data_IF_146436203370
#
_entry.id   IF_146436203370
#
_cell.length_a   1.000
_cell.length_b   1.000
_cell.length_c   1.000
_cell.angle_alpha   90.00
_cell.angle_beta   90.00
_cell.angle_gamma   90.00
#
_symmetry.space_group_name_H-M   'P 1'
#
loop_
_entity.id
_entity.type
_entity.pdbx_description
1 polymer ?
#
# COMPACT_ATOMS: atom_id res chain seq x y z
N UNK A 1 9.07 1.14 -13.61
CA UNK A 1 7.84 2.59 -13.47
C UNK A 1 8.49 2.97 -12.57
N UNK A 2 9.04 2.68 -11.41
CA UNK A 2 9.75 3.58 -10.08
C UNK A 2 10.29 4.97 -10.44
N UNK A 3 10.59 5.11 -10.91
CA UNK A 3 11.14 6.67 -11.43
C UNK A 3 9.66 7.63 -11.56
N UNK A 4 8.49 7.10 -12.16
CA UNK A 4 7.05 7.78 -11.99
C UNK A 4 6.40 7.52 -10.33
N UNK A 5 6.63 6.47 -9.55
CA UNK A 5 6.48 6.12 -8.85
C UNK A 5 6.64 7.03 -7.56
N UNK A 6 8.11 7.58 -7.72
CA UNK A 6 8.91 8.41 -7.53
C UNK A 6 8.25 9.38 -7.25
N UNK A 7 8.40 10.52 -8.52
CA UNK A 7 7.85 11.52 -8.49
C UNK A 7 6.07 11.51 -7.95
N UNK A 8 5.50 10.24 -8.56
CA UNK A 8 3.86 11.32 -7.56
C UNK A 8 4.88 11.17 -6.24
N UNK A 9 4.81 10.31 -5.67
CA UNK A 9 5.26 10.09 -4.00
C UNK A 9 5.58 12.07 -3.40
N UNK A 10 6.50 12.38 -4.45
CA UNK A 10 6.77 13.94 -4.34
C UNK A 10 5.17 14.88 -4.32
N UNK A 11 4.29 14.50 -5.01
CA UNK A 11 3.16 15.47 -5.04
C UNK A 11 2.03 15.42 -4.18
N UNK A 12 2.45 14.14 -3.80
CA UNK A 12 1.19 13.43 -2.83
C UNK A 12 1.43 13.63 -1.58
N UNK A 13 3.11 13.61 -0.99
CA UNK A 13 3.36 13.96 0.30
C UNK A 13 4.05 15.28 0.56
N UNK A 14 3.29 16.17 -0.62
CA UNK A 14 3.96 17.53 -0.28
C UNK A 14 2.88 18.70 0.58
N UNK A 15 3.39 19.45 1.87
CA UNK A 15 2.69 19.99 2.57
C UNK A 15 1.16 20.59 2.06
N UNK A 16 1.70 20.94 0.66
CA UNK A 16 0.13 21.51 0.00
C UNK A 16 -0.22 20.43 -0.58
N UNK A 17 0.22 19.23 -0.41
CA UNK A 17 -0.40 17.88 -1.30
C UNK A 17 -1.61 17.38 -1.11
N UNK A 18 -2.64 17.73 -0.25
CA UNK A 18 -3.66 17.19 0.00
C UNK A 18 -4.32 16.91 -1.36
N UNK A 19 -4.61 17.91 -2.12
CA UNK A 19 -5.67 18.24 -3.42
C UNK A 19 -4.71 17.29 -4.39
N UNK A 20 -3.69 16.70 -4.82
CA UNK A 20 -2.79 16.03 -5.60
C UNK A 20 -3.21 14.84 -4.60
N UNK A 21 -3.10 14.27 -3.72
CA UNK A 21 -3.43 13.04 -2.74
C UNK A 21 -5.10 12.96 -3.69
N UNK A 22 -5.91 13.77 -3.36
CA UNK A 22 -6.99 13.46 -3.52
C UNK A 22 -7.17 13.01 -4.91
N UNK A 23 -6.88 13.98 -5.46
CA UNK A 23 -7.36 13.68 -7.38
C UNK A 23 -6.51 12.38 -7.74
N UNK A 24 -5.63 12.25 -7.14
CA UNK A 24 -4.27 10.98 -7.32
C UNK A 24 -5.55 9.47 -7.05
N UNK A 25 -6.37 9.40 -5.44
CA UNK A 25 -7.66 8.96 -5.38
C UNK A 25 -8.63 8.74 -6.02
N UNK A 26 -9.06 9.72 -6.77
CA UNK A 26 -10.39 10.29 -7.37
C UNK A 26 -10.20 9.36 -8.82
N UNK A 27 -8.85 9.04 -9.43
CA UNK A 27 -8.50 8.57 -10.95
C UNK A 27 -8.38 7.35 -10.68
N UNK A 28 -7.98 6.94 -9.51
CA UNK A 28 -7.68 5.31 -9.52
C UNK A 28 -6.83 4.86 -9.37
N UNK A 29 -5.78 5.98 -8.15
CA UNK A 29 -4.40 5.74 -8.42
C UNK A 29 -3.89 4.64 -7.46
N UNK A 30 -4.59 4.60 -6.56
CA UNK A 30 -4.49 3.17 -5.39
C UNK A 30 -4.98 1.82 -6.06
N UNK A 31 -5.76 2.09 -7.04
CA UNK A 31 -5.95 0.36 -7.35
C UNK A 31 -4.81 0.21 -8.75
N UNK A 32 -4.27 1.17 -9.21
CA UNK A 32 -3.16 1.21 -9.82
C UNK A 32 -1.58 0.87 -9.35
N UNK A 33 -1.70 1.34 -7.99
CA UNK A 33 -0.56 0.62 -7.22
C UNK A 33 -0.71 -1.04 -7.00
N UNK A 34 -1.92 -1.34 -6.12
CA UNK A 34 -2.30 -2.39 -5.80
C UNK A 34 -2.44 -3.39 -6.52
N UNK A 35 -2.85 -3.14 -7.89
CA UNK A 35 -2.30 -3.59 -9.18
C UNK A 35 -0.76 -4.44 -9.91
N UNK A 36 -0.23 -3.04 -9.37
CA UNK A 36 1.55 -2.83 -9.54
C UNK A 36 2.10 -4.17 -8.33
N UNK A 37 2.25 -4.12 -7.62
CA UNK A 37 2.28 -5.12 -6.41
C UNK A 37 1.74 -6.53 -6.34
N UNK A 38 0.88 -6.44 -7.48
CA UNK A 38 0.33 -7.96 -7.91
C UNK A 38 0.66 -8.49 -8.90
N UNK A 39 1.97 -7.70 -9.86
CA UNK A 39 2.36 -8.00 -10.94
C UNK A 39 3.52 -8.97 -11.19
N UNK A 40 3.44 -10.56 -11.06
CA UNK A 40 4.69 -11.51 -10.63
C UNK A 40 5.74 -10.91 -11.61
N UNK A 41 5.55 -10.42 -12.80
CA UNK A 41 7.05 -10.40 -13.52
C UNK A 41 7.40 -8.89 -13.22
N UNK A 42 6.76 -7.92 -12.64
CA UNK A 42 7.65 -6.24 -11.86
C UNK A 42 8.41 -6.71 -11.08
N UNK A 43 9.91 -6.18 -11.03
CA UNK A 43 10.81 -5.92 -10.34
C UNK A 43 10.57 -5.34 -8.92
N UNK A 44 11.20 -6.28 -8.22
CA UNK A 44 11.00 -5.95 -6.55
C UNK A 44 10.91 -4.11 -6.12
N UNK A 45 11.98 -3.88 -6.59
CA UNK A 45 11.91 -2.48 -6.89
C UNK A 45 10.84 -1.31 -7.24
N UNK A 46 10.31 -2.33 -8.42
CA UNK A 46 9.08 -1.26 -9.22
C UNK A 46 8.41 -1.42 -7.72
N UNK A 47 7.78 -3.02 -7.59
CA UNK A 47 6.56 -3.25 -6.12
C UNK A 47 7.03 -2.40 -5.28
N UNK A 48 8.36 -2.37 -4.86
CA UNK A 48 8.59 -1.53 -3.28
C UNK A 48 8.21 -0.01 -3.18
N UNK A 49 8.74 0.49 -4.84
CA UNK A 49 8.29 1.92 -4.66
C UNK A 49 6.92 2.31 -4.72
N UNK A 50 5.76 1.46 -5.05
CA UNK A 50 4.57 1.13 -5.31
C UNK A 50 4.03 1.13 -3.77
N UNK A 51 4.50 0.39 -2.85
CA UNK A 51 4.07 -0.14 -1.29
C UNK A 51 4.95 1.23 -0.51
N UNK A 52 5.52 1.65 -0.76
CA UNK A 52 6.01 3.10 -0.71
C UNK A 52 4.59 4.43 0.01
N UNK A 53 4.20 4.06 -1.73
CA UNK A 53 3.42 5.64 -2.28
C UNK A 53 1.85 5.01 -1.65
N UNK A 54 1.64 3.45 -1.09
CA UNK A 54 0.64 2.78 -0.72
C UNK A 54 0.53 3.06 0.67
N UNK A 55 2.06 2.85 1.46
CA UNK A 55 2.07 3.86 2.89
C UNK A 55 1.81 5.02 3.22
N UNK A 56 2.23 6.21 1.77
CA UNK A 56 2.33 7.46 2.38
C UNK A 56 1.04 7.77 2.18
N UNK A 57 0.13 7.01 1.19
CA UNK A 57 -1.41 7.50 1.13
C UNK A 57 -2.12 7.20 2.57
N UNK A 58 -1.45 6.11 2.58
CA UNK A 58 -1.96 5.63 3.97
C UNK A 58 -2.25 6.13 5.46
N UNK A 59 -0.52 6.50 5.31
CA UNK A 59 -0.28 7.66 6.69
C UNK A 59 -1.08 8.91 7.05
N UNK A 60 -1.45 9.34 5.61
CA UNK A 60 -1.92 10.89 5.12
C UNK A 60 -3.80 10.42 6.59
N UNK A 61 -3.93 9.41 6.43
CA UNK A 61 -5.46 9.41 7.60
C UNK A 61 -5.98 8.25 7.30
N UNK A 62 -6.76 8.17 8.30
CA UNK A 62 -8.00 6.80 8.23
C UNK A 62 -8.78 6.48 7.38
N UNK A 63 -9.18 7.71 6.41
CA UNK A 63 -10.19 7.58 4.97
C UNK A 63 -9.52 6.83 4.05
N UNK A 64 -7.63 7.16 3.90
CA UNK A 64 -6.96 6.70 3.02
C UNK A 64 -7.05 5.17 3.32
N UNK A 65 -6.48 5.12 4.44
CA UNK A 65 -6.38 3.97 4.79
C UNK A 65 -8.04 3.15 4.11
N UNK A 66 -8.65 3.54 4.53
CA UNK A 66 -10.50 2.58 4.30
C UNK A 66 -10.44 2.57 2.73
N UNK A 67 -9.70 3.55 1.95
CA UNK A 67 -9.57 3.41 0.05
C UNK A 67 -8.88 1.85 -0.08
N UNK A 68 -7.82 2.24 0.64
CA UNK A 68 -6.31 0.95 0.08
C UNK A 68 -7.30 -0.52 0.80
N UNK A 69 -8.13 -0.46 1.86
CA UNK A 69 -8.61 -1.53 2.16
C UNK A 69 -9.99 -1.75 1.35
N UNK A 70 -10.40 -0.99 0.97
CA UNK A 70 -11.78 -1.17 -0.23
C UNK A 70 -11.58 -2.06 -1.05
N UNK A 71 -10.30 -0.63 -1.90
CA UNK A 71 -9.73 -1.69 -3.13
C UNK A 71 -8.96 -2.72 -3.00
N UNK A 72 -9.14 -3.20 -2.04
CA UNK A 72 -8.32 -4.77 -2.13
C UNK A 72 -6.97 -4.89 -1.27
N UNK A 73 -6.47 -3.64 -0.77
CA UNK A 73 -5.19 -3.40 -0.45
C UNK A 73 -4.72 -4.57 0.51
N UNK A 74 -5.42 -5.08 2.11
CA UNK A 74 -5.28 -5.99 2.42
C UNK A 74 -5.08 -7.39 2.11
N UNK A 75 -5.63 -8.41 0.82
CA UNK A 75 -5.83 -9.72 0.64
C UNK A 75 -4.50 -9.13 -0.45
N UNK A 76 -4.09 -8.17 -1.50
CA UNK A 76 -2.99 -7.59 -2.49
C UNK A 76 -1.53 -8.04 -1.55
N UNK A 77 -1.43 -7.30 -0.53
CA UNK A 77 -0.34 -7.25 0.71
C UNK A 77 -0.12 -8.60 1.03
N UNK A 78 -1.14 -9.39 1.22
CA UNK A 78 -0.84 -11.12 1.97
C UNK A 78 -0.43 -11.80 1.12
N UNK A 79 -1.21 -11.85 -0.25
CA UNK A 79 -0.80 -12.56 -1.57
C UNK A 79 0.98 -12.01 -2.23
N UNK A 80 1.03 -10.88 -2.01
CA UNK A 80 2.56 -10.34 -2.14
C UNK A 80 3.63 -11.03 -1.00
N UNK A 81 3.26 -11.10 -0.05
CA UNK A 81 3.86 -11.43 1.13
C UNK A 81 4.11 -13.37 1.00
N UNK A 82 3.35 -13.76 0.22
CA UNK A 82 2.91 -15.02 -0.10
C UNK A 82 4.29 -15.52 -0.98
N UNK A 83 3.88 -14.64 -1.85
CA UNK A 83 5.10 -15.21 -3.34
C UNK A 83 5.85 -14.67 -3.55
N UNK A 84 6.91 -13.50 -3.03
CA UNK A 84 7.68 -13.18 -2.80
C UNK A 84 8.70 -12.96 -1.43
N UNK A 85 9.78 -13.30 -1.69
CA UNK A 85 10.81 -13.79 -0.39
C UNK A 85 11.65 -11.88 -0.18
N UNK A 86 11.70 -11.05 -1.15
CA UNK A 86 12.44 -10.08 -0.84
C UNK A 86 11.96 -9.33 0.34
N UNK A 87 13.16 -9.18 1.68
CA UNK A 87 13.16 -9.01 2.91
C UNK A 87 12.23 -7.12 2.98
N UNK A 88 12.98 -6.19 1.84
CA UNK A 88 12.22 -5.29 1.93
C UNK A 88 10.93 -5.12 1.47
N UNK A 89 9.89 -5.77 0.34
CA UNK A 89 9.08 -5.77 0.70
C UNK A 89 8.04 -6.37 1.35
N UNK A 90 8.77 -7.19 2.89
CA UNK A 90 7.80 -7.93 3.30
C UNK A 90 8.15 -7.04 4.72
N UNK A 91 8.70 -6.33 4.77
CA UNK A 91 9.13 -5.58 5.91
C UNK A 91 7.81 -4.17 5.66
N UNK A 92 8.02 -3.57 4.73
CA UNK A 92 7.32 -2.34 4.03
C UNK A 92 5.63 -2.90 4.27
N UNK A 93 5.41 -4.20 3.50
CA UNK A 93 3.96 -4.91 3.59
C UNK A 93 3.78 -5.16 5.03
N UNK A 94 4.48 -5.61 5.85
CA UNK A 94 3.95 -5.92 7.23
C UNK A 94 3.76 -4.49 8.13
N UNK A 95 4.85 -3.18 7.55
CA UNK A 95 4.75 -1.98 8.43
C UNK A 95 3.50 -1.69 7.83
N UNK A 96 2.66 -1.51 6.37
CA UNK A 96 1.43 -0.97 6.19
C UNK A 96 0.21 -1.56 6.77
N UNK A 97 0.41 -3.15 6.49
CA UNK A 97 -0.79 -3.86 7.41
C UNK A 97 -0.75 -4.06 8.86
N UNK A 98 0.31 -3.25 9.53
CA UNK A 98 0.47 -2.58 11.12
C UNK A 98 -0.29 -1.29 11.18
N UNK A 99 0.19 -0.57 10.34
CA UNK A 99 -0.47 0.73 10.09
C UNK A 99 -2.14 1.11 10.24
N UNK A 100 -2.66 -0.30 9.27
CA UNK A 100 -4.34 0.11 8.79
C UNK A 100 -4.40 -0.68 10.20
N UNK A 101 -3.91 -2.17 10.67
CA UNK A 101 -4.71 -2.74 11.74
C UNK A 101 -4.53 -1.72 13.39
N UNK A 102 -3.42 -0.77 13.31
CA UNK A 102 -4.03 0.53 14.52
C UNK A 102 -4.85 1.58 13.79
N UNK A 103 -4.87 1.89 12.78
CA UNK A 103 -5.77 3.53 12.17
C UNK A 103 -6.82 3.06 12.07
N UNK A 104 -7.54 1.55 11.62
CA UNK A 104 -8.46 1.23 10.70
C UNK A 104 -9.34 0.11 11.81
N UNK A 105 -10.18 0.60 12.88
CA UNK A 105 -10.99 -0.43 13.43
C UNK A 105 -11.92 -1.47 12.28
N UNK A 106 -12.31 -1.07 11.24
CA UNK A 106 -13.40 -1.88 10.47
C UNK A 106 -12.50 -2.62 9.97
N UNK A 107 -11.37 -2.82 9.38
CA UNK A 107 -10.51 -3.56 8.79
C UNK A 107 -9.44 -3.82 9.42
N UNK A 108 -9.52 -3.64 11.00
CA UNK A 108 -8.17 -4.24 11.90
C UNK A 108 -8.48 -5.28 12.07
N UNK A 109 -9.38 -6.63 12.21
CA UNK A 109 -9.57 -7.63 12.18
C UNK A 109 -8.65 -8.70 11.12
N UNK A 110 -8.68 -8.30 9.79
CA UNK A 110 -8.24 -8.65 8.78
C UNK A 110 -7.01 -8.71 8.29
N UNK A 111 -6.55 -7.27 8.78
CA UNK A 111 -4.87 -6.60 8.46
C UNK A 111 -4.86 -8.02 9.64
N UNK A 112 -4.88 -8.07 10.71
CA UNK A 112 -4.29 -8.89 11.92
C UNK A 112 -4.06 -9.48 11.25
N UNK A 113 -5.35 -10.60 10.62
CA UNK A 113 -5.17 -12.12 10.61
C UNK A 113 -4.25 -12.36 9.43
N UNK A 114 -4.17 -11.50 8.42
CA UNK A 114 -3.36 -11.75 7.08
C UNK A 114 -2.02 -11.59 7.61
N UNK A 115 -1.58 -10.89 8.41
CA UNK A 115 -0.36 -10.88 9.32
C UNK A 115 -0.14 -12.03 10.45
N UNK A 116 -1.02 -12.67 10.92
CA UNK A 116 -0.85 -14.40 11.51
C UNK A 116 -0.45 -15.47 10.73
N UNK A 117 -0.83 -15.15 9.23
CA UNK A 117 -1.71 -16.32 8.50
C UNK A 117 0.36 -16.38 7.78
N UNK A 118 0.89 -15.65 7.89
CA UNK A 118 3.04 -15.43 7.79
C UNK A 118 3.77 -15.95 8.63
N UNK A 119 2.97 -16.17 9.78
CA UNK A 119 3.39 -17.00 11.21
C UNK A 119 3.55 -18.35 11.32
N UNK A 120 2.52 -18.86 10.62
CA UNK A 120 2.00 -19.93 11.01
C UNK A 120 2.29 -21.42 9.36
#
# INVERSE_FOLDING_TARGET
VALQLQAASVFVSASSGGRFLAEFVEVGGVEALIEIISLSQLAATDKLEALKLLSTIADAGRLFQEVICEAGGIMALEKLMQEDEAELLLDESSRLLTSIGRGTPRFALDARSALLRLLG
#
